data_IF_608521973536
#
_entry.id   IF_608521973536
#
_cell.length_a   1.000
_cell.length_b   1.000
_cell.length_c   1.000
_cell.angle_alpha   90.00
_cell.angle_beta   90.00
_cell.angle_gamma   90.00
#
_symmetry.space_group_name_H-M   'P 1'
#
loop_
_entity.id
_entity.type
_entity.pdbx_description
1 polymer ?
#
# COMPACT_ATOMS: atom_id res chain seq x y z
N UNK A 1 13.04 4.13 -17.86
CA UNK A 1 12.43 4.47 -16.40
C UNK A 1 12.41 3.23 -15.49
N UNK A 2 12.84 4.12 -14.29
CA UNK A 2 12.61 2.74 -12.93
C UNK A 2 11.05 2.11 -12.87
N UNK A 3 10.90 0.72 -12.74
CA UNK A 3 9.62 0.75 -12.64
C UNK A 3 9.27 0.97 -10.85
N UNK A 4 7.86 1.86 -10.58
CA UNK A 4 7.16 1.53 -9.30
C UNK A 4 6.08 0.67 -9.25
N UNK A 5 6.11 -0.18 -8.68
CA UNK A 5 4.74 -1.10 -8.01
C UNK A 5 3.96 -0.78 -7.40
N UNK A 6 2.60 -0.48 -7.07
CA UNK A 6 1.96 -0.05 -6.01
C UNK A 6 1.11 -1.04 -5.85
N UNK A 7 1.30 -1.62 -4.45
CA UNK A 7 0.46 -2.97 -4.15
C UNK A 7 -1.26 -2.58 -3.88
N UNK A 8 -2.02 -1.96 -4.50
CA UNK A 8 -3.26 -1.48 -4.00
C UNK A 8 -3.55 -0.97 -5.85
N UNK A 9 -4.95 -1.24 -6.00
CA UNK A 9 -5.33 -0.28 -7.08
C UNK A 9 -6.79 0.63 -6.78
N UNK A 10 -6.75 1.42 -5.37
CA UNK A 10 -7.16 1.84 -4.82
C UNK A 10 -7.06 3.51 -5.38
N UNK A 11 -7.93 4.01 -6.20
CA UNK A 11 -7.87 5.55 -6.70
C UNK A 11 -7.30 6.25 -5.67
N UNK A 12 -7.71 7.04 -4.60
CA UNK A 12 -6.89 7.58 -3.54
C UNK A 12 -5.55 7.25 -3.02
N UNK A 13 -5.27 5.80 -3.32
CA UNK A 13 -3.56 5.27 -2.61
C UNK A 13 -2.75 5.23 -3.38
N UNK A 14 -3.80 5.20 -4.51
CA UNK A 14 -2.60 5.38 -6.19
C UNK A 14 -2.24 6.61 -6.38
N UNK A 15 -3.39 7.98 -6.61
CA UNK A 15 -3.18 9.76 -6.17
C UNK A 15 -1.94 9.54 -5.14
N UNK A 16 -2.36 9.24 -4.34
CA UNK A 16 -1.39 9.61 -3.37
C UNK A 16 0.11 9.32 -3.80
N UNK A 17 0.21 8.51 -4.08
CA UNK A 17 2.08 7.83 -5.04
C UNK A 17 2.06 8.69 -6.03
N UNK A 18 1.09 8.58 -7.01
CA UNK A 18 1.48 9.59 -8.51
C UNK A 18 1.58 11.21 -8.15
N UNK A 19 1.44 11.70 -6.99
CA UNK A 19 1.74 12.63 -6.73
C UNK A 19 3.05 13.30 -5.98
N UNK A 20 3.87 12.27 -5.66
CA UNK A 20 4.80 12.20 -4.82
C UNK A 20 6.12 11.59 -6.11
N UNK A 21 5.64 11.12 -7.16
CA UNK A 21 6.33 10.48 -7.91
C UNK A 21 6.12 10.63 -9.43
N UNK A 22 6.79 11.36 -10.33
CA UNK A 22 6.82 11.89 -11.36
C UNK A 22 6.58 11.34 -12.72
N UNK A 23 5.37 10.93 -13.58
CA UNK A 23 5.86 9.90 -14.75
C UNK A 23 7.27 10.15 -15.63
N UNK A 24 7.59 11.45 -15.75
CA UNK A 24 8.45 11.38 -16.07
C UNK A 24 9.53 10.70 -16.10
N UNK A 25 10.25 10.46 -14.83
CA UNK A 25 10.98 9.16 -14.58
C UNK A 25 10.56 8.46 -13.85
N UNK A 26 9.55 7.70 -13.25
CA UNK A 26 8.91 6.31 -13.11
C UNK A 26 7.92 6.07 -14.09
N UNK A 27 7.82 4.73 -14.29
CA UNK A 27 5.98 4.02 -14.57
C UNK A 27 5.78 3.24 -13.59
N UNK A 28 4.58 3.78 -12.95
CA UNK A 28 4.17 3.52 -12.19
C UNK A 28 2.93 2.60 -12.16
N UNK A 29 3.19 1.92 -11.99
CA UNK A 29 2.02 0.29 -12.19
C UNK A 29 1.34 -0.10 -10.66
N UNK A 30 -0.03 0.22 -10.46
CA UNK A 30 -0.96 -0.51 -9.40
C UNK A 30 -1.20 -1.65 -9.59
N UNK A 31 -1.54 -2.51 -8.94
CA UNK A 31 -1.01 -3.87 -8.58
C UNK A 31 -2.17 -4.16 -7.78
N UNK A 32 -2.98 -5.39 -8.07
CA UNK A 32 -3.46 -5.74 -6.89
C UNK A 32 -3.07 -7.06 -6.58
N UNK A 33 -2.91 -7.15 -5.11
CA UNK A 33 -2.16 -7.96 -4.36
C UNK A 33 -2.69 -8.32 -3.05
N UNK A 34 -2.59 -9.50 -2.59
CA UNK A 34 -2.71 -9.56 -1.10
C UNK A 34 -2.15 -8.90 0.35
N UNK A 35 -3.04 -8.21 1.24
CA UNK A 35 -2.04 -7.83 2.13
C UNK A 35 -1.80 -9.07 3.18
N UNK A 36 -1.92 -10.13 3.42
CA UNK A 36 -1.53 -11.51 4.20
C UNK A 36 -2.33 -11.14 5.49
N UNK A 37 -2.99 -10.39 5.76
CA UNK A 37 -3.62 -9.68 6.91
C UNK A 37 -4.68 -9.73 6.85
N UNK A 38 -5.46 -9.11 7.69
CA UNK A 38 -7.32 -9.20 7.98
C UNK A 38 -7.24 -7.81 7.10
N UNK A 39 -8.89 -7.88 6.49
CA UNK A 39 -9.16 -7.02 6.16
C UNK A 39 -9.86 -6.02 6.51
N UNK A 40 -9.67 -5.68 7.61
CA UNK A 40 -9.59 -4.69 8.37
C UNK A 40 -8.65 -4.63 9.83
N UNK A 41 -7.23 -4.35 9.60
CA UNK A 41 -6.13 -4.28 10.72
C UNK A 41 -6.72 -3.46 12.00
N UNK A 42 -6.57 -4.15 13.00
CA UNK A 42 -6.88 -3.21 14.30
C UNK A 42 -5.61 -2.78 15.13
N UNK A 43 -4.77 -2.86 14.66
CA UNK A 43 -3.47 -2.34 15.18
C UNK A 43 -2.20 -2.08 14.53
N UNK A 44 -1.49 -1.25 14.83
CA UNK A 44 -0.15 -0.53 13.74
C UNK A 44 0.38 -1.58 13.39
N UNK A 45 0.41 -2.71 14.36
CA UNK A 45 1.54 -3.81 13.79
C UNK A 45 1.37 -4.63 12.56
N UNK A 46 -0.42 -4.75 12.66
CA UNK A 46 -0.87 -5.37 12.00
C UNK A 46 -0.86 -4.80 10.40
N UNK A 47 -1.54 -3.51 10.49
CA UNK A 47 -1.21 -2.20 9.64
C UNK A 47 -0.16 -2.19 9.01
N UNK A 48 1.15 -2.52 9.81
CA UNK A 48 2.30 -2.06 8.43
C UNK A 48 2.61 -3.31 8.75
N UNK A 49 2.05 -4.25 8.65
CA UNK A 49 3.02 -5.78 8.29
C UNK A 49 2.07 -6.14 6.97
N UNK A 50 0.57 -5.45 6.77
CA UNK A 50 -0.11 -5.71 5.49
C UNK A 50 0.57 -4.82 4.44
N UNK A 51 0.91 -3.12 4.30
CA UNK A 51 1.57 -2.77 3.78
C UNK A 51 2.66 -3.28 3.51
N UNK A 52 3.60 -3.88 4.45
CA UNK A 52 5.05 -4.32 3.70
C UNK A 52 4.32 -5.81 2.87
N UNK A 53 3.81 -6.73 3.13
CA UNK A 53 3.24 -7.65 2.23
C UNK A 53 2.94 -7.19 1.03
N UNK A 54 1.99 -6.46 0.70
CA UNK A 54 1.13 -5.73 -0.32
C UNK A 54 2.78 -4.70 -0.91
N UNK A 55 3.78 -3.70 -0.04
CA UNK A 55 4.50 -3.54 -1.21
C UNK A 55 5.84 -4.73 -1.94
N UNK A 56 6.24 -6.02 -0.85
CA UNK A 56 6.91 -7.03 -1.49
C UNK A 56 6.36 -8.00 -2.50
N UNK A 57 4.44 -8.18 -2.34
CA UNK A 57 3.70 -9.22 -3.34
C UNK A 57 4.05 -8.10 -4.44
N UNK A 58 3.69 -6.69 -4.87
CA UNK A 58 3.99 -5.94 -6.02
C UNK A 58 5.06 -5.84 -6.89
N UNK A 59 6.15 -5.13 -5.88
CA UNK A 59 7.58 -5.54 -6.25
C UNK A 59 7.66 -7.08 -7.67
N UNK A 60 7.31 -8.22 -6.67
CA UNK A 60 7.68 -9.20 -7.25
C UNK A 60 6.52 -9.69 -8.32
N UNK A 61 5.60 -9.59 -8.32
CA UNK A 61 4.30 -9.34 -9.05
C UNK A 61 4.52 -9.09 -10.13
N UNK A 62 5.10 -7.61 -10.45
CA UNK A 62 5.73 -6.67 -11.73
C UNK A 62 6.94 -6.08 -11.89
N UNK A 63 7.75 -7.19 -11.30
CA UNK A 63 9.28 -7.50 -11.22
C UNK A 63 10.19 -5.92 -11.74
N UNK A 64 9.15 -5.29 -10.67
CA UNK A 64 9.37 -3.93 -10.65
C UNK A 64 11.05 -3.41 -9.95
N UNK A 65 11.60 -1.88 -10.12
CA UNK A 65 12.80 -1.78 -8.97
C UNK A 65 12.20 -1.30 -7.86
N UNK A 66 10.97 -0.88 -7.43
CA UNK A 66 10.30 -0.66 -5.92
C UNK A 66 9.28 -0.78 -5.63
N UNK A 67 8.63 -1.50 -4.29
CA UNK A 67 7.32 -1.63 -4.63
C UNK A 67 6.97 -0.77 -3.35
N UNK A 68 5.72 -0.12 -3.12
CA UNK A 68 5.20 0.83 -2.61
C UNK A 68 3.94 0.11 -2.16
N UNK A 69 3.58 -0.08 -0.67
CA UNK A 69 2.55 -0.39 -0.16
C UNK A 69 1.72 0.57 0.60
N UNK A 70 0.47 0.61 1.15
CA UNK A 70 -0.24 1.42 1.33
C UNK A 70 -1.65 0.71 2.20
N UNK A 71 -1.62 0.45 3.80
CA UNK A 71 -2.46 -0.59 4.57
C UNK A 71 -2.83 0.78 5.28
N UNK A 72 -4.42 0.86 5.38
CA UNK A 72 -5.39 1.39 6.17
C UNK A 72 -5.81 0.49 7.34
N UNK A 73 -5.33 0.55 8.30
CA UNK A 73 -6.00 0.11 9.52
C UNK A 73 -7.00 1.05 10.60
N UNK A 74 -7.65 0.38 11.67
CA UNK A 74 -8.25 1.18 13.00
C UNK A 74 -7.64 1.02 13.95
N UNK A 75 -7.77 1.59 14.93
CA UNK A 75 -7.23 1.70 16.37
C UNK A 75 -8.11 1.86 17.38
N UNK A 76 -8.57 1.18 18.46
CA UNK A 76 -9.03 1.13 19.15
C UNK A 76 -8.95 2.45 20.30
N UNK A 77 -9.65 3.45 20.66
CA UNK A 77 -9.11 4.36 21.89
C UNK A 77 -10.58 5.00 22.35
N UNK A 78 -10.33 3.94 23.62
CA UNK A 78 -11.97 4.35 24.67
C UNK A 78 -13.12 3.67 23.93
N UNK A 79 -12.81 2.50 23.61
CA UNK A 79 -14.16 2.16 22.95
C UNK A 79 -14.69 2.19 21.68
N UNK A 80 -14.14 3.32 21.07
CA UNK A 80 -14.26 3.67 19.58
C UNK A 80 -13.44 3.12 18.66
N UNK A 81 -13.74 3.32 17.95
CA UNK A 81 -12.93 2.94 16.53
C UNK A 81 -12.32 3.82 15.52
N UNK A 82 -10.84 4.00 15.37
CA UNK A 82 -10.39 5.43 14.79
C UNK A 82 -9.95 4.73 13.49
N UNK A 83 -9.73 5.14 12.54
CA UNK A 83 -9.11 5.25 11.19
C UNK A 83 -7.64 5.94 11.27
N UNK A 84 -7.51 4.47 10.78
CA UNK A 84 -5.78 4.81 10.49
C UNK A 84 -5.34 4.43 8.97
N UNK A 85 -5.32 5.97 8.46
CA UNK A 85 -4.72 6.07 6.78
C UNK A 85 -3.25 6.27 6.30
#
# INVERSE_FOLDING_TARGET
MKIIAIGTTNQAKVAAVRSIFSSEHYTLVPTDVPSDVSAQPISDHETRQGAINRAKHALQKENADIGIGLEGGVMEIDGELWLCN
#
